data_IF_317780679177
#
_entry.id   IF_317780679177
#
_cell.length_a   1.000
_cell.length_b   1.000
_cell.length_c   1.000
_cell.angle_alpha   90.00
_cell.angle_beta   90.00
_cell.angle_gamma   90.00
#
_symmetry.space_group_name_H-M   'P 1'
#
loop_
_entity.id
_entity.type
_entity.pdbx_description
1 polymer ?
#
# COMPACT_ATOMS: atom_id res chain seq x y z
N UNK A 1 -18.46 25.51 2.12
CA UNK A 1 -17.84 24.74 2.77
C UNK A 1 -16.34 24.73 2.87
N UNK A 2 -15.34 26.33 2.30
CA UNK A 2 -13.95 26.55 1.81
C UNK A 2 -13.34 25.82 3.80
N UNK A 3 -14.08 26.53 5.36
CA UNK A 3 -13.77 26.14 6.13
C UNK A 3 -12.81 25.05 6.73
N UNK A 4 -13.57 23.85 6.46
CA UNK A 4 -13.34 22.99 6.86
C UNK A 4 -12.55 21.88 5.88
N UNK A 5 -12.40 22.63 4.58
CA UNK A 5 -11.48 21.91 3.82
C UNK A 5 -9.80 22.54 4.04
N UNK A 6 -9.66 23.69 4.75
CA UNK A 6 -9.12 24.57 5.14
C UNK A 6 -8.20 23.86 6.19
N UNK A 7 -9.27 23.55 7.76
CA UNK A 7 -8.32 23.23 8.44
C UNK A 7 -7.82 21.52 8.48
N UNK A 8 -8.71 20.85 7.51
CA UNK A 8 -7.73 19.61 7.32
C UNK A 8 -6.93 20.07 6.86
N UNK A 9 -6.06 20.67 5.42
CA UNK A 9 -5.01 21.06 4.82
C UNK A 9 -3.98 21.22 6.22
N UNK A 10 -4.55 22.17 6.64
CA UNK A 10 -3.42 22.30 8.00
C UNK A 10 -3.01 21.49 8.98
N UNK A 11 -4.06 20.53 9.05
CA UNK A 11 -3.58 19.55 9.80
C UNK A 11 -2.85 18.58 9.50
N UNK A 12 -3.06 18.22 8.37
CA UNK A 12 -2.09 17.18 7.24
C UNK A 12 -1.02 17.72 6.87
N UNK A 13 -0.27 18.78 6.47
CA UNK A 13 0.43 19.73 7.19
C UNK A 13 1.52 19.75 8.07
N UNK A 14 0.23 19.56 9.03
CA UNK A 14 1.44 19.64 10.68
C UNK A 14 1.51 18.41 10.65
N UNK A 15 0.85 17.34 10.47
CA UNK A 15 1.36 15.74 10.51
C UNK A 15 2.44 15.04 9.33
N UNK A 16 2.30 15.75 8.18
CA UNK A 16 3.46 15.57 7.10
C UNK A 16 5.03 16.32 8.02
N UNK A 17 4.81 17.20 8.79
CA UNK A 17 5.96 18.15 8.89
C UNK A 17 6.57 17.26 10.01
N UNK A 18 6.08 16.33 10.44
CA UNK A 18 6.15 15.13 11.01
C UNK A 18 6.77 14.19 11.01
N UNK A 19 6.54 13.58 9.46
CA UNK A 19 7.16 12.69 9.20
C UNK A 19 8.98 12.63 9.01
N UNK A 20 9.06 11.60 8.64
CA UNK A 20 10.95 11.24 8.49
C UNK A 20 11.48 11.94 7.39
N UNK A 21 12.68 12.72 7.94
CA UNK A 21 13.18 13.34 7.07
C UNK A 21 14.49 12.49 6.40
N UNK A 22 15.26 13.37 5.40
CA UNK A 22 15.87 12.39 4.52
C UNK A 22 17.03 12.53 5.63
N UNK A 23 17.29 13.14 6.39
CA UNK A 23 18.61 12.98 7.57
C UNK A 23 18.08 12.05 8.36
N UNK A 24 16.80 11.48 8.67
CA UNK A 24 16.35 10.76 9.76
C UNK A 24 16.65 9.31 8.92
N UNK A 25 16.59 8.85 7.28
CA UNK A 25 16.78 7.79 6.80
C UNK A 25 18.40 7.42 6.71
N UNK A 26 19.48 8.74 6.87
CA UNK A 26 20.43 8.15 6.45
C UNK A 26 20.68 7.97 8.21
N UNK A 27 20.25 8.32 9.20
CA UNK A 27 20.32 7.44 10.38
C UNK A 27 20.16 6.20 10.87
N UNK A 28 19.22 6.19 10.30
CA UNK A 28 18.52 4.69 10.05
C UNK A 28 19.44 3.62 9.54
N UNK A 29 19.80 4.18 8.31
CA UNK A 29 21.06 3.06 7.46
C UNK A 29 21.96 2.74 8.02
N UNK A 30 22.44 3.51 9.13
CA UNK A 30 23.56 3.34 9.99
C UNK A 30 23.03 2.22 11.64
N UNK A 31 22.11 2.05 11.73
CA UNK A 31 21.28 1.22 12.82
C UNK A 31 22.22 -0.44 12.44
N UNK A 32 22.29 -1.10 13.36
CA UNK A 32 22.67 -2.79 14.03
C UNK A 32 21.76 -3.55 14.09
N UNK A 33 20.67 -3.24 14.69
CA UNK A 33 19.47 -4.15 15.36
C UNK A 33 18.23 -3.06 15.40
N UNK A 34 17.44 -4.33 14.81
CA UNK A 34 15.75 -3.64 14.98
C UNK A 34 15.43 -3.05 16.26
N UNK A 35 16.14 -3.60 17.18
CA UNK A 35 15.87 -2.38 18.52
C UNK A 35 16.67 -0.97 18.45
N UNK A 36 17.56 -1.01 17.40
CA UNK A 36 18.15 0.35 17.39
C UNK A 36 17.13 1.21 16.75
N UNK A 37 16.76 0.74 15.98
CA UNK A 37 15.71 1.27 14.55
C UNK A 37 14.32 1.48 15.98
N UNK A 38 13.93 0.98 16.27
CA UNK A 38 13.16 0.88 17.60
C UNK A 38 13.32 1.66 18.13
N UNK A 39 14.57 2.24 18.45
CA UNK A 39 14.77 3.16 19.46
C UNK A 39 15.25 4.69 18.96
N UNK A 40 15.33 4.48 17.92
CA UNK A 40 15.88 5.55 16.99
C UNK A 40 14.31 6.49 16.83
N UNK A 41 13.15 5.55 16.10
CA UNK A 41 11.96 5.85 15.80
C UNK A 41 11.16 5.93 17.24
N UNK A 42 11.37 5.70 18.41
CA UNK A 42 10.37 6.66 19.85
C UNK A 42 11.16 8.04 20.08
N UNK A 43 12.01 7.98 19.62
CA UNK A 43 12.88 9.51 19.97
C UNK A 43 12.09 10.50 18.58
N UNK A 44 11.21 10.18 17.60
CA UNK A 44 10.34 11.02 16.83
C UNK A 44 9.49 10.95 17.26
N UNK A 45 8.68 12.57 16.96
CA UNK A 45 7.39 12.66 17.77
C UNK A 45 6.07 11.86 17.12
N UNK A 46 6.46 11.42 15.77
CA UNK A 46 5.52 10.14 15.16
C UNK A 46 5.06 9.30 15.85
N UNK A 47 5.85 8.50 16.59
CA UNK A 47 6.13 7.17 16.48
C UNK A 47 6.72 7.26 18.73
N UNK A 48 6.67 8.28 19.05
CA UNK A 48 7.00 8.06 20.34
C UNK A 48 5.38 7.25 21.37
N UNK A 49 4.32 7.77 20.76
CA UNK A 49 3.58 6.99 21.99
C UNK A 49 3.34 5.72 21.70
N UNK A 50 3.47 5.17 20.59
CA UNK A 50 2.90 3.64 19.70
C UNK A 50 4.38 2.96 20.57
N UNK A 51 5.56 3.32 20.16
CA UNK A 51 6.87 2.91 20.89
C UNK A 51 7.03 2.77 22.52
N UNK A 52 6.10 3.54 23.43
CA UNK A 52 6.77 4.19 24.62
C UNK A 52 6.86 2.40 25.29
N UNK A 53 5.92 1.83 25.75
CA UNK A 53 6.32 1.09 26.38
C UNK A 53 6.42 -0.62 25.44
N UNK A 54 7.07 -0.53 24.63
CA UNK A 54 7.38 -2.23 24.19
C UNK A 54 8.56 -2.11 24.73
N UNK A 55 8.87 -3.62 24.81
CA UNK A 55 9.74 -4.03 25.35
C UNK A 55 10.69 -4.94 24.72
N UNK A 56 12.19 -4.88 24.70
CA UNK A 56 12.86 -5.27 23.73
C UNK A 56 13.00 -6.76 23.79
N UNK A 57 12.66 -7.60 24.78
CA UNK A 57 12.39 -9.04 24.90
C UNK A 57 11.22 -9.51 23.96
N UNK A 58 10.23 -8.18 23.91
CA UNK A 58 8.77 -8.70 22.91
C UNK A 58 8.96 -8.23 21.47
N UNK A 59 9.93 -7.54 21.02
CA UNK A 59 10.17 -6.68 19.67
C UNK A 59 11.13 -7.70 18.54
N UNK A 60 10.37 -7.89 17.40
CA UNK A 60 10.98 -8.42 16.75
C UNK A 60 10.39 -8.33 15.16
N UNK A 61 10.72 -7.79 13.70
CA UNK A 61 10.40 -7.53 12.46
C UNK A 61 9.10 -7.24 12.48
N UNK A 62 8.27 -8.53 12.48
CA UNK A 62 6.92 -8.18 12.22
C UNK A 62 6.21 -7.55 13.17
N UNK A 63 6.69 -7.47 14.50
CA UNK A 63 5.88 -7.16 15.25
C UNK A 63 6.36 -5.11 15.40
N UNK A 64 7.80 -4.99 14.48
CA UNK A 64 7.90 -3.36 14.78
C UNK A 64 7.20 -3.39 13.45
N UNK A 65 7.38 -3.66 12.22
CA UNK A 65 6.42 -3.16 11.23
C UNK A 65 5.28 -2.91 11.12
N UNK A 66 4.11 -3.94 12.22
CA UNK A 66 2.94 -3.95 12.31
C UNK A 66 2.81 -2.63 13.08
N UNK A 67 3.77 -2.01 14.19
CA UNK A 67 3.55 -1.07 14.75
C UNK A 67 3.62 0.10 13.83
N UNK A 68 4.44 0.44 13.01
CA UNK A 68 4.78 1.08 12.13
C UNK A 68 3.54 1.47 11.35
N UNK A 69 3.04 0.24 10.21
CA UNK A 69 1.75 0.49 10.03
C UNK A 69 0.70 1.17 10.86
N UNK A 70 0.55 0.38 12.07
CA UNK A 70 -0.45 1.21 12.82
C UNK A 70 -0.66 2.60 13.65
N UNK A 71 0.83 3.19 13.56
CA UNK A 71 0.68 4.47 13.75
C UNK A 71 0.43 5.46 12.23
N UNK A 72 0.89 4.87 11.01
CA UNK A 72 0.15 5.68 10.01
C UNK A 72 -0.92 5.96 10.06
N UNK A 73 -1.94 4.76 10.15
CA UNK A 73 -3.22 4.32 10.04
C UNK A 73 -3.82 4.89 11.06
N UNK A 74 -3.37 5.28 12.45
CA UNK A 74 -3.65 5.70 13.59
C UNK A 74 -3.98 7.58 13.19
N UNK A 75 -2.78 7.87 11.92
CA UNK A 75 -2.79 9.49 11.86
C UNK A 75 -3.33 9.63 10.78
N UNK A 76 -4.47 8.54 9.72
CA UNK A 76 -5.32 8.99 9.34
C UNK A 76 -7.01 9.08 9.81
N UNK A 77 -7.13 8.03 10.35
CA UNK A 77 -8.01 8.16 11.64
C UNK A 77 -8.06 9.25 12.08
N UNK A 78 -7.40 10.28 12.83
CA UNK A 78 -7.24 11.39 13.12
C UNK A 78 -7.57 12.60 12.42
N UNK A 79 -7.64 12.27 10.95
CA UNK A 79 -7.84 12.81 9.98
C UNK A 79 -9.33 12.77 9.24
N UNK A 80 -9.81 11.80 9.38
CA UNK A 80 -11.23 11.11 9.66
C UNK A 80 -12.03 11.91 9.85
N UNK A 81 -11.90 12.12 11.48
CA UNK A 81 -12.39 12.52 12.87
C UNK A 81 -12.92 14.12 12.28
N UNK A 82 -12.08 14.85 11.44
CA UNK A 82 -12.52 16.58 10.88
C UNK A 82 -13.20 15.98 9.75
N UNK A 83 -14.38 15.28 8.75
CA UNK A 83 -14.88 15.20 7.78
C UNK A 83 -16.22 14.91 7.76
N UNK A 84 -17.28 15.67 7.36
CA UNK A 84 -18.16 15.67 7.57
C UNK A 84 -18.79 14.36 7.21
N UNK A 85 -20.14 13.30 7.19
CA UNK A 85 -20.69 12.50 6.92
C UNK A 85 -20.44 12.22 5.17
N UNK A 86 -20.92 13.58 4.74
CA UNK A 86 -21.02 13.70 2.75
C UNK A 86 -19.52 13.09 2.36
N UNK A 87 -18.69 13.41 2.94
CA UNK A 87 -17.38 13.51 2.28
C UNK A 87 -16.36 12.15 2.61
N UNK A 88 -16.80 11.40 3.52
CA UNK A 88 -16.46 9.97 3.69
C UNK A 88 -15.47 9.65 3.24
N UNK A 89 -16.58 8.74 1.94
CA UNK A 89 -16.33 7.95 1.14
C UNK A 89 -14.38 7.69 0.18
N UNK A 90 -13.88 9.25 0.17
CA UNK A 90 -12.86 8.66 -0.23
C UNK A 90 -12.13 9.14 0.32
N UNK A 91 -11.95 9.40 1.64
CA UNK A 91 -11.03 9.61 2.68
C UNK A 91 -11.45 8.17 3.62
N UNK A 92 -12.06 7.35 3.28
CA UNK A 92 -11.89 6.08 3.79
C UNK A 92 -11.40 4.72 3.23
N UNK A 93 -10.37 5.43 1.94
CA UNK A 93 -9.55 4.42 1.53
C UNK A 93 -8.73 3.66 1.57
N UNK A 94 -8.23 4.16 2.99
CA UNK A 94 -7.30 3.16 3.65
C UNK A 94 -7.81 2.35 4.56
N UNK A 95 -8.91 2.60 4.68
CA UNK A 95 -10.08 1.85 5.53
C UNK A 95 -10.18 0.35 4.91
N UNK A 96 -10.71 0.88 3.41
CA UNK A 96 -10.58 -0.29 2.67
C UNK A 96 -9.31 -1.48 2.41
N UNK A 97 -8.44 -0.44 2.15
CA UNK A 97 -6.93 -0.97 1.67
C UNK A 97 -7.04 -1.82 3.16
N UNK A 98 -6.66 -1.45 4.16
CA UNK A 98 -6.50 -2.05 5.29
C UNK A 98 -7.55 -3.49 5.02
N UNK A 99 -8.85 -3.30 4.94
CA UNK A 99 -9.58 -4.32 5.01
C UNK A 99 -8.99 -5.69 4.11
N UNK A 100 -8.56 -5.36 2.98
CA UNK A 100 -8.08 -5.70 1.57
C UNK A 100 -6.55 -6.30 2.51
N UNK A 101 -5.83 -6.21 3.21
CA UNK A 101 -4.58 -6.57 3.54
C UNK A 101 -5.02 -7.68 4.41
N UNK A 102 -5.86 -7.13 5.90
CA UNK A 102 -6.03 -8.14 6.41
C UNK A 102 -6.81 -9.22 6.33
N UNK A 103 -7.71 -9.37 5.07
CA UNK A 103 -8.59 -10.51 4.24
C UNK A 103 -7.52 -11.55 3.60
N UNK A 104 -6.16 -10.91 2.49
CA UNK A 104 -5.47 -11.46 1.48
C UNK A 104 -4.09 -12.04 2.95
N UNK A 105 -3.66 -11.63 4.22
CA UNK A 105 -2.97 -12.22 5.08
C UNK A 105 -3.60 -13.52 5.69
N UNK A 106 -5.12 -13.20 6.10
CA UNK A 106 -5.81 -14.53 6.46
C UNK A 106 -5.60 -16.02 4.86
N UNK A 107 -6.03 -15.23 4.00
CA UNK A 107 -5.86 -16.17 2.66
C UNK A 107 -4.20 -16.99 2.74
N UNK A 108 -3.57 -16.05 2.87
CA UNK A 108 -2.25 -16.09 2.62
C UNK A 108 -1.61 -17.11 4.21
N UNK A 109 -2.17 -16.93 4.97
CA UNK A 109 -1.94 -17.89 6.15
C UNK A 109 -2.90 -19.55 5.93
N UNK A 110 -3.73 -19.58 5.11
CA UNK A 110 -4.15 -20.36 4.77
C UNK A 110 -3.58 -21.62 4.27
N UNK A 111 -2.51 -20.91 2.65
CA UNK A 111 -1.87 -21.38 2.01
C UNK A 111 -0.57 -22.23 2.80
N UNK A 112 0.41 -20.95 3.62
CA UNK A 112 1.42 -21.43 4.06
C UNK A 112 1.19 -22.27 5.08
N UNK A 113 0.03 -22.23 5.83
CA UNK A 113 -0.05 -23.36 6.79
C UNK A 113 0.44 -22.89 8.64
N UNK A 114 0.88 -20.91 7.96
CA UNK A 114 1.13 -20.25 9.42
C UNK A 114 0.00 -19.98 10.01
N UNK A 115 0.27 -19.74 11.53
CA UNK A 115 -0.77 -18.41 12.47
C UNK A 115 -0.93 -17.14 11.71
N UNK A 116 -1.61 -16.23 11.60
CA UNK A 116 -1.35 -14.97 11.30
C UNK A 116 -2.61 -14.30 12.72
N UNK A 117 -1.55 -13.46 13.50
CA UNK A 117 -2.06 -12.65 14.56
C UNK A 117 -2.60 -11.61 13.83
N UNK A 118 -4.42 -11.47 13.61
CA UNK A 118 -5.19 -10.80 12.77
C UNK A 118 -5.06 -9.32 14.04
N UNK A 119 -5.08 -10.10 15.38
CA UNK A 119 -5.43 -8.94 16.56
C UNK A 119 -4.49 -8.08 16.74
N UNK A 120 -3.25 -8.70 16.69
CA UNK A 120 -2.20 -7.92 17.07
C UNK A 120 -1.81 -6.49 16.01
N UNK A 121 -2.48 -6.52 14.74
CA UNK A 121 -2.66 -5.70 13.67
C UNK A 121 -3.89 -4.98 13.63
N UNK A 122 -4.41 -4.98 14.47
CA UNK A 122 -5.74 -4.21 13.62
C UNK A 122 -5.86 -2.95 14.96
N UNK A 123 -5.85 -2.03 14.66
CA UNK A 123 -5.91 -0.26 15.19
C UNK A 123 -7.64 -0.56 16.10
N UNK A 124 -6.96 -0.16 17.66
CA UNK A 124 -8.36 -0.55 18.23
C UNK A 124 -9.13 0.25 18.02
N UNK A 125 -9.64 1.17 17.05
CA UNK A 125 -10.98 1.97 16.31
C UNK A 125 -10.98 1.20 15.11
N UNK A 126 -10.41 0.02 14.92
CA UNK A 126 -11.02 -0.47 13.13
C UNK A 126 -12.15 -0.90 13.26
N UNK A 127 -13.01 -1.23 13.86
CA UNK A 127 -14.47 -2.20 14.37
C UNK A 127 -15.36 -0.97 14.19
N UNK A 128 -15.52 0.15 14.13
CA UNK A 128 -15.81 1.53 14.35
C UNK A 128 -16.11 2.02 12.76
N UNK A 129 -15.22 1.16 12.03
CA UNK A 129 -15.29 1.74 10.30
C UNK A 129 -15.49 0.47 9.63
N UNK A 130 -15.48 -1.20 10.10
CA UNK A 130 -15.43 -1.86 9.64
C UNK A 130 -16.72 -2.94 9.71
N UNK A 131 -17.03 -3.15 8.97
CA UNK A 131 -18.40 -4.73 9.24
C UNK A 131 -17.70 -5.59 9.46
N UNK A 132 -16.61 -5.94 9.60
CA UNK A 132 -15.78 -7.63 10.10
C UNK A 132 -15.87 -7.44 11.15
N UNK A 133 -16.37 -8.90 11.52
CA UNK A 133 -15.83 -9.72 13.11
C UNK A 133 -14.37 -9.83 13.06
N UNK A 134 -13.33 -8.78 13.61
CA UNK A 134 -11.92 -9.38 13.69
C UNK A 134 -11.68 -10.35 14.74
N UNK A 135 -12.51 -11.03 15.62
CA UNK A 135 -12.52 -11.72 16.89
C UNK A 135 -13.19 -12.98 15.36
N UNK A 136 -13.88 -12.97 14.80
CA UNK A 136 -14.57 -14.06 14.34
C UNK A 136 -13.58 -14.38 13.19
N UNK A 137 -13.05 -13.54 12.66
CA UNK A 137 -12.13 -14.13 11.49
C UNK A 137 -11.09 -14.96 11.93
N UNK A 138 -9.98 -14.28 13.49
CA UNK A 138 -9.07 -14.96 13.70
C UNK A 138 -9.33 -16.37 13.94
N UNK A 139 -10.57 -16.99 14.13
CA UNK A 139 -11.41 -18.44 14.63
C UNK A 139 -11.17 -19.21 12.66
N UNK A 140 -11.14 -18.40 11.90
CA UNK A 140 -11.12 -19.18 10.15
C UNK A 140 -9.74 -19.90 9.79
N UNK A 141 -9.84 -21.02 9.40
CA UNK A 141 -8.44 -21.51 9.02
C UNK A 141 -8.85 -22.17 7.44
N UNK A 142 -9.84 -21.75 6.86
CA UNK A 142 -9.85 -22.02 5.86
C UNK A 142 -11.38 -21.04 4.47
N UNK A 143 -11.27 -21.51 3.32
CA UNK A 143 -12.11 -20.40 3.09
C UNK A 143 -13.53 -20.46 3.07
N UNK A 144 -14.26 -21.29 3.48
CA UNK A 144 -15.39 -21.35 3.98
C UNK A 144 -15.88 -20.71 5.66
N UNK A 145 -14.72 -21.18 6.52
CA UNK A 145 -14.75 -19.92 7.52
C UNK A 145 -14.74 -18.86 7.37
N UNK A 146 -13.77 -18.12 6.45
CA UNK A 146 -13.64 -16.78 6.26
C UNK A 146 -15.01 -15.97 5.55
N UNK A 147 -15.76 -17.08 4.58
CA UNK A 147 -17.01 -16.40 3.96
C UNK A 147 -17.96 -16.52 4.90
N UNK A 148 -18.15 -17.15 6.08
CA UNK A 148 -19.30 -17.08 6.90
C UNK A 148 -18.39 -15.27 7.76
N UNK A 149 -17.51 -15.39 8.44
CA UNK A 149 -17.20 -14.15 9.51
C UNK A 149 -17.95 -12.99 7.95
N UNK A 150 -17.49 -12.93 6.82
CA UNK A 150 -17.78 -11.89 5.56
C UNK A 150 -19.07 -12.07 5.37
N UNK A 151 -20.10 -12.50 5.48
CA UNK A 151 -20.99 -13.06 5.00
C UNK A 151 -22.51 -11.68 4.89
N UNK A 152 -22.22 -10.79 5.54
CA UNK A 152 -22.77 -9.74 5.97
C UNK A 152 -21.17 -8.28 5.49
N UNK A 153 -20.70 -8.71 4.40
CA UNK A 153 -19.80 -7.53 4.23
C UNK A 153 -20.07 -7.98 2.41
N UNK A 154 -19.11 -6.67 1.53
CA UNK A 154 -19.26 -7.24 0.37
C UNK A 154 -18.13 -7.69 0.05
N UNK A 155 -17.29 -8.36 1.15
CA UNK A 155 -16.54 -9.09 -0.08
C UNK A 155 -16.67 -10.60 0.22
N UNK A 156 -17.92 -10.58 0.39
CA UNK A 156 -18.69 -12.31 0.62
C UNK A 156 -19.18 -12.66 -1.46
N UNK A 157 -19.43 -11.52 -1.74
CA UNK A 157 -19.84 -11.23 -3.04
C UNK A 157 -18.89 -12.09 -4.09
N UNK A 158 -17.85 -10.97 -4.08
CA UNK A 158 -16.32 -11.46 -4.67
C UNK A 158 -15.79 -12.65 -4.31
N UNK A 159 -15.65 -13.73 -3.03
CA UNK A 159 -14.89 -14.85 -2.81
C UNK A 159 -15.80 -15.42 -2.94
N UNK A 160 -17.26 -15.42 -2.62
CA UNK A 160 -17.65 -16.91 -2.81
C UNK A 160 -17.77 -18.11 -3.75
N UNK A 161 -17.15 -17.67 -4.62
CA UNK A 161 -16.94 -19.05 -5.53
C UNK A 161 -15.36 -20.10 -5.10
N UNK A 162 -15.09 -19.07 -4.06
CA UNK A 162 -13.96 -20.14 -3.28
C UNK A 162 -13.95 -20.61 -2.55
N UNK A 163 -15.59 -20.85 -1.93
CA UNK A 163 -16.34 -21.32 -0.94
C UNK A 163 -16.02 -23.08 -0.36
N UNK A 164 -15.26 -23.77 -1.64
CA UNK A 164 -15.36 -25.43 -1.66
C UNK A 164 -13.35 -25.31 -2.11
N UNK A 165 -13.08 -24.18 -2.40
CA UNK A 165 -11.78 -24.54 -3.04
C UNK A 165 -10.42 -25.16 -1.51
N UNK A 166 -10.06 -26.02 -1.75
CA UNK A 166 -9.28 -26.26 -0.83
C UNK A 166 -7.76 -25.45 -0.91
N UNK A 167 -7.72 -25.60 0.79
CA UNK A 167 -6.38 -24.64 0.87
C UNK A 167 -5.25 -24.40 0.04
N UNK A 168 -4.93 -25.63 -0.34
CA UNK A 168 -3.46 -26.33 -0.94
C UNK A 168 -3.60 -26.02 -2.65
N UNK A 169 -4.85 -25.47 -3.36
CA UNK A 169 -5.51 -25.57 -4.20
C UNK A 169 -5.78 -23.41 -4.62
N UNK A 170 -5.36 -23.10 -3.51
CA UNK A 170 -5.84 -21.13 -3.49
C UNK A 170 -4.46 -21.15 -4.34
N UNK A 171 -4.59 -20.03 -4.57
CA UNK A 171 -3.60 -19.52 -5.48
C UNK A 171 -3.82 -17.41 -4.96
N UNK A 172 -2.47 -16.90 -4.40
CA UNK A 172 -2.97 -15.95 -3.42
C UNK A 172 -2.62 -14.81 -4.76
N UNK A 173 -1.82 -14.89 -5.72
CA UNK A 173 -1.95 -14.03 -6.64
C UNK A 173 -3.21 -13.46 -7.53
N UNK A 174 -4.41 -14.52 -7.27
CA UNK A 174 -5.68 -14.11 -7.76
C UNK A 174 -6.37 -13.04 -6.57
N UNK A 175 -6.41 -13.07 -5.50
CA UNK A 175 -6.91 -12.79 -4.65
C UNK A 175 -6.41 -11.44 -4.83
N UNK A 176 -5.22 -11.64 -4.65
CA UNK A 176 -4.33 -10.01 -4.50
C UNK A 176 -5.29 -8.70 -5.79
N UNK A 177 -5.63 -9.65 -7.05
CA UNK A 177 -5.58 -9.03 -8.02
C UNK A 177 -7.30 -8.66 -7.75
N UNK A 178 -7.92 -9.39 -7.11
CA UNK A 178 -9.54 -9.58 -7.30
C UNK A 178 -9.68 -8.45 -6.20
N UNK A 179 -8.89 -8.31 -5.08
CA UNK A 179 -8.60 -6.88 -4.33
C UNK A 179 -8.02 -6.02 -4.52
N UNK A 180 -7.28 -5.30 -5.85
CA UNK A 180 -6.58 -4.82 -6.09
C UNK A 180 -7.96 -3.92 -7.01
N UNK A 181 -8.44 -4.85 -7.93
CA UNK A 181 -9.66 -4.22 -8.98
C UNK A 181 -10.84 -3.89 -7.91
N UNK A 182 -10.97 -4.35 -6.69
CA UNK A 182 -11.91 -3.87 -5.62
C UNK A 182 -11.68 -2.37 -5.36
N UNK A 183 -10.64 -2.30 -4.85
CA UNK A 183 -9.77 -1.16 -4.10
C UNK A 183 -9.72 -0.36 -5.35
N UNK A 184 -9.44 -0.14 -6.48
CA UNK A 184 -9.60 1.05 -7.91
C UNK A 184 -11.14 1.20 -8.10
N UNK A 185 -11.65 0.26 -8.55
CA UNK A 185 -13.48 0.45 -8.84
C UNK A 185 -13.85 1.64 -7.80
N UNK A 186 -13.42 0.81 -6.32
CA UNK A 186 -13.84 2.06 -5.14
C UNK A 186 -13.17 2.96 -5.21
N UNK A 187 -12.28 3.31 -5.44
CA UNK A 187 -11.66 4.55 -5.54
C UNK A 187 -12.07 5.57 -6.41
N UNK A 188 -12.32 5.36 -8.20
CA UNK A 188 -13.29 5.63 -9.22
C UNK A 188 -14.56 6.32 -8.90
N UNK A 189 -15.60 4.99 -8.29
CA UNK A 189 -16.23 5.30 -7.87
C UNK A 189 -16.34 6.52 -6.48
N UNK A 190 -15.77 6.39 -5.94
CA UNK A 190 -15.83 7.84 -4.77
C UNK A 190 -15.31 8.84 -5.61
N UNK A 191 -14.52 9.05 -6.41
CA UNK A 191 -14.01 10.15 -7.20
C UNK A 191 -15.06 10.83 -7.63
N UNK A 192 -15.69 9.83 -9.24
CA UNK A 192 -16.40 10.07 -9.78
C UNK A 192 -18.07 10.99 -9.08
N UNK A 193 -18.87 10.31 -8.11
CA UNK A 193 -19.56 10.46 -7.11
C UNK A 193 -18.81 12.14 -6.49
N UNK A 194 -17.92 12.24 -5.78
CA UNK A 194 -18.07 13.83 -5.04
C UNK A 194 -17.22 14.48 -5.89
N UNK A 195 -16.43 14.09 -7.24
CA UNK A 195 -15.58 15.63 -7.20
C UNK A 195 -15.86 15.82 -9.06
N UNK A 196 -15.74 16.73 -9.41
CA UNK A 196 -16.36 17.42 -10.73
C UNK A 196 -14.52 17.73 -11.46
N UNK A 197 -14.35 18.63 -12.84
CA UNK A 197 -13.56 19.34 -13.40
C UNK A 197 -11.89 18.86 -13.47
N UNK A 198 -11.43 20.14 -13.14
CA UNK A 198 -9.89 19.86 -13.00
C UNK A 198 -9.32 18.92 -11.77
N UNK A 199 -10.09 18.65 -10.58
CA UNK A 199 -10.40 18.22 -9.11
C UNK A 199 -9.93 16.36 -9.25
N UNK A 200 -11.38 16.36 -9.96
CA UNK A 200 -11.83 14.83 -10.44
C UNK A 200 -10.14 14.55 -11.63
N UNK A 201 -10.25 15.19 -12.47
CA UNK A 201 -9.38 14.72 -13.47
C UNK A 201 -7.65 14.32 -12.52
N UNK A 202 -7.35 15.37 -11.77
CA UNK A 202 -5.60 15.35 -11.05
C UNK A 202 -5.93 13.82 -10.76
N UNK A 203 -7.34 13.62 -9.46
CA UNK A 203 -7.15 12.39 -8.43
C UNK A 203 -7.23 10.87 -9.56
N UNK A 204 -7.88 11.33 -10.56
CA UNK A 204 -8.11 9.94 -11.53
C UNK A 204 -7.08 9.96 -12.22
N UNK A 205 -6.04 11.02 -12.76
CA UNK A 205 -4.67 10.74 -13.24
C UNK A 205 -3.85 10.09 -12.41
N UNK A 206 -3.89 10.38 -10.90
CA UNK A 206 -2.62 10.36 -10.16
C UNK A 206 -2.88 8.45 -9.81
N UNK A 207 -4.09 8.07 -10.11
CA UNK A 207 -4.32 6.76 -9.47
C UNK A 207 -4.29 5.92 -10.84
N UNK A 208 -4.61 6.28 -11.65
CA UNK A 208 -4.34 5.37 -13.07
C UNK A 208 -2.81 5.60 -13.33
N UNK A 209 -2.22 6.52 -13.16
CA UNK A 209 -0.70 6.34 -13.40
C UNK A 209 -0.10 5.14 -12.48
N UNK A 210 -0.69 5.03 -10.91
CA UNK A 210 -0.50 4.19 -10.13
C UNK A 210 -0.26 2.89 -10.92
N UNK A 211 -2.01 2.78 -10.71
CA UNK A 211 -2.37 1.24 -11.84
C UNK A 211 -1.37 0.74 -12.82
N UNK A 212 -1.03 1.93 -13.75
CA UNK A 212 -0.26 1.70 -14.93
C UNK A 212 1.01 1.01 -14.13
N UNK A 213 1.73 1.70 -13.69
CA UNK A 213 2.93 1.04 -12.78
C UNK A 213 2.90 -0.54 -12.10
N UNK A 214 1.90 -0.46 -11.50
CA UNK A 214 1.91 -1.74 -10.78
C UNK A 214 1.27 -2.85 -11.76
N UNK A 215 0.80 -2.60 -12.57
CA UNK A 215 0.16 -3.53 -14.22
C UNK A 215 1.86 -3.94 -14.58
N UNK A 216 2.63 -3.09 -14.44
CA UNK A 216 3.94 -3.61 -15.15
C UNK A 216 4.84 -4.08 -14.45
N UNK A 217 5.02 -3.98 -12.81
CA UNK A 217 5.67 -4.83 -11.97
C UNK A 217 4.87 -6.28 -12.02
N UNK A 218 3.23 -6.07 -12.36
CA UNK A 218 3.01 -7.46 -12.20
C UNK A 218 3.35 -8.34 -13.23
N UNK A 219 3.40 -8.23 -14.70
CA UNK A 219 3.51 -8.39 -15.72
C UNK A 219 5.23 -9.22 -15.39
N UNK A 220 6.35 -8.01 -14.92
CA UNK A 220 7.55 -9.03 -14.82
C UNK A 220 7.15 -10.12 -13.10
N UNK A 221 6.89 -9.60 -12.99
CA UNK A 221 6.98 -11.08 -11.21
C UNK A 221 6.23 -12.19 -11.96
N UNK A 222 4.92 -11.79 -12.94
CA UNK A 222 4.58 -13.29 -12.97
C UNK A 222 5.01 -13.74 -14.23
N UNK A 223 5.57 -13.40 -15.13
CA UNK A 223 6.83 -14.23 -16.14
C UNK A 223 7.70 -14.41 -15.79
N UNK A 224 8.57 -13.82 -14.41
CA UNK A 224 9.96 -14.18 -14.26
C UNK A 224 9.38 -15.31 -13.04
N UNK A 225 8.79 -15.20 -12.01
CA UNK A 225 8.28 -15.95 -10.91
C UNK A 225 7.47 -16.64 -11.05
N UNK A 226 6.67 -17.08 -11.58
CA UNK A 226 5.14 -18.04 -11.39
C UNK A 226 5.00 -18.07 -12.99
N UNK A 227 5.92 -18.03 -14.27
CA UNK A 227 5.52 -18.70 -15.18
C UNK A 227 4.44 -18.43 -15.84
N UNK A 228 3.53 -17.32 -15.34
CA UNK A 228 2.47 -17.55 -16.21
C UNK A 228 2.07 -17.16 -17.45
N UNK A 229 1.25 -17.82 -18.52
CA UNK A 229 1.17 -17.61 -19.94
C UNK A 229 0.39 -16.33 -20.23
N UNK A 230 0.78 -15.59 -21.08
CA UNK A 230 0.49 -14.45 -21.53
C UNK A 230 -1.09 -14.11 -21.78
N UNK A 231 -1.30 -14.78 -22.35
CA UNK A 231 -3.53 -14.70 -22.51
C UNK A 231 -3.53 -14.75 -20.82
N UNK A 232 -3.42 -15.26 -20.36
CA UNK A 232 -3.47 -15.35 -18.46
C UNK A 232 -3.63 -14.41 -17.67
N UNK A 233 -2.12 -13.63 -18.00
CA UNK A 233 -1.67 -12.21 -17.51
C UNK A 233 -2.57 -11.04 -17.65
N UNK A 234 -3.51 -11.01 -18.53
CA UNK A 234 -4.40 -10.09 -19.37
C UNK A 234 -5.46 -10.03 -18.40
N UNK A 235 -5.93 -11.17 -17.71
CA UNK A 235 -6.77 -11.67 -17.07
C UNK A 235 -6.68 -11.13 -15.56
N UNK A 236 -5.58 -11.37 -15.10
CA UNK A 236 -4.86 -10.62 -13.81
C UNK A 236 -4.44 -8.67 -13.55
N UNK A 237 -4.47 -8.57 -14.60
CA UNK A 237 -4.25 -7.29 -14.52
C UNK A 237 -5.17 -5.81 -14.14
N UNK A 238 -4.83 -4.87 -13.34
CA UNK A 238 -5.83 -4.28 -13.50
C UNK A 238 -6.28 -3.23 -14.53
N UNK A 239 -8.07 -3.08 -15.24
CA UNK A 239 -8.23 -2.66 -16.41
C UNK A 239 -7.87 -1.18 -15.91
N UNK A 240 -6.78 -0.44 -17.05
CA UNK A 240 -6.66 0.73 -17.51
C UNK A 240 -6.91 1.80 -18.74
N UNK A 241 -7.50 2.30 -18.63
CA UNK A 241 -8.22 3.37 -20.27
C UNK A 241 -7.35 4.13 -20.01
N UNK A 242 -5.54 4.08 -20.64
CA UNK A 242 -4.59 5.03 -20.44
C UNK A 242 -3.67 4.37 -22.07
N UNK A 243 -3.31 5.35 -22.56
CA UNK A 243 -2.50 4.80 -23.80
C UNK A 243 -1.33 3.64 -23.62
N UNK A 244 -1.34 3.32 -22.33
CA UNK A 244 -0.49 2.42 -22.00
C UNK A 244 -0.89 0.91 -22.33
N UNK A 245 -2.70 0.75 -22.78
CA UNK A 245 -2.82 -0.58 -23.57
C UNK A 245 -2.16 -1.17 -24.32
N UNK A 246 -1.69 -0.19 -25.78
CA UNK A 246 -0.60 -0.59 -26.29
C UNK A 246 0.87 -1.17 -25.86
N UNK A 247 1.30 -0.36 -24.80
CA UNK A 247 2.24 -0.78 -24.50
C UNK A 247 2.77 -1.95 -23.59
N UNK A 248 1.09 -1.74 -22.92
CA UNK A 248 1.33 -3.29 -22.08
C UNK A 248 1.08 -4.52 -23.05
N UNK A 249 0.75 -4.49 -24.33
CA UNK A 249 0.62 -5.87 -24.68
C UNK A 249 1.99 -6.19 -25.62
N UNK A 250 2.54 -5.12 -25.54
CA UNK A 250 4.17 -4.80 -26.11
C UNK A 250 4.93 -5.49 -25.00
N UNK A 251 5.03 -5.01 -23.81
CA UNK A 251 5.60 -5.99 -22.51
C UNK A 251 5.13 -7.18 -22.07
N UNK A 252 3.69 -7.55 -22.25
CA UNK A 252 3.24 -9.12 -22.26
C UNK A 252 3.84 -10.14 -23.07
N UNK A 253 4.32 -9.04 -24.46
CA UNK A 253 4.70 -10.29 -25.52
C UNK A 253 6.39 -10.44 -25.26
N UNK A 254 7.43 -9.48 -24.74
CA UNK A 254 8.46 -9.97 -24.00
C UNK A 254 8.83 -11.30 -23.90
N UNK A 255 9.58 -11.75 -24.09
CA UNK A 255 10.02 -13.26 -23.90
C UNK A 255 10.54 -13.12 -22.17
N UNK A 256 11.64 -11.92 -22.16
CA UNK A 256 12.58 -12.25 -21.13
C UNK A 256 12.22 -11.05 -20.12
N UNK A 257 11.99 -11.37 -19.00
CA UNK A 257 12.00 -10.56 -17.83
C UNK A 257 12.83 -10.05 -17.76
N UNK A 258 14.00 -9.45 -18.14
CA UNK A 258 15.03 -8.73 -18.51
C UNK A 258 14.52 -7.80 -18.89
N UNK A 259 14.23 -8.07 -20.12
CA UNK A 259 14.12 -7.17 -21.31
C UNK A 259 12.82 -6.68 -21.08
N UNK A 260 11.94 -7.07 -19.99
CA UNK A 260 10.56 -6.19 -19.74
C UNK A 260 11.40 -5.02 -18.96
N UNK A 261 11.66 -5.07 -18.42
CA UNK A 261 12.67 -3.99 -17.44
C UNK A 261 13.15 -2.82 -18.39
N UNK A 262 14.34 -3.95 -19.19
CA UNK A 262 14.41 -2.84 -20.56
C UNK A 262 13.29 -1.89 -21.31
N UNK A 263 12.52 -2.67 -21.66
CA UNK A 263 11.27 -1.87 -22.38
C UNK A 263 10.46 -1.17 -21.84
N UNK A 264 10.01 -1.15 -20.44
CA UNK A 264 9.68 -0.07 -19.48
C UNK A 264 10.73 0.89 -19.54
N UNK A 265 11.28 0.95 -19.17
CA UNK A 265 12.35 2.45 -18.93
C UNK A 265 12.57 2.77 -20.56
N UNK A 266 13.13 2.46 -21.50
CA UNK A 266 12.89 2.79 -23.08
C UNK A 266 11.64 3.02 -23.28
N UNK A 267 10.44 2.87 -23.31
CA UNK A 267 9.12 3.01 -23.06
C UNK A 267 8.62 4.84 -22.72
N UNK A 268 9.52 5.50 -22.00
CA UNK A 268 9.29 6.86 -21.61
C UNK A 268 8.74 7.07 -20.68
N UNK A 269 8.20 5.89 -19.49
CA UNK A 269 8.16 5.79 -18.50
C UNK A 269 9.18 6.49 -17.66
N UNK A 270 10.52 6.04 -17.92
CA UNK A 270 12.20 6.21 -17.35
C UNK A 270 12.23 7.86 -17.02
N UNK A 271 10.99 8.72 -17.72
CA UNK A 271 11.11 10.05 -17.65
C UNK A 271 11.51 10.48 -15.55
N UNK A 272 10.93 9.69 -15.25
CA UNK A 272 11.08 9.82 -13.94
C UNK A 272 12.13 9.25 -12.81
N UNK A 273 12.96 8.55 -14.09
CA UNK A 273 13.97 7.94 -13.31
C UNK A 273 15.65 8.75 -12.93
N UNK A 274 15.57 9.39 -12.02
CA UNK A 274 17.18 9.96 -11.27
C UNK A 274 18.11 9.20 -11.62
N UNK A 275 18.37 7.89 -11.35
CA UNK A 275 19.52 7.09 -11.54
C UNK A 275 18.81 5.86 -12.82
N UNK A 276 19.54 5.90 -13.38
CA UNK A 276 19.46 4.20 -14.76
C UNK A 276 20.18 3.07 -14.22
N UNK A 277 20.77 3.09 -13.05
CA UNK A 277 21.44 1.83 -12.72
C UNK A 277 20.86 1.04 -11.63
N UNK A 278 19.16 1.47 -11.57
CA UNK A 278 18.69 0.61 -10.06
C UNK A 278 18.11 -0.44 -10.78
N UNK A 279 18.20 -1.49 -9.68
CA UNK A 279 18.49 -3.31 -10.06
C UNK A 279 16.88 -3.26 -10.06
N UNK A 280 15.71 -2.60 -9.37
CA UNK A 280 14.45 -2.68 -8.71
C UNK A 280 13.11 -1.64 -9.23
N UNK A 281 12.60 -2.50 -9.81
CA UNK A 281 11.44 -1.84 -10.45
C UNK A 281 10.34 -1.05 -9.90
N UNK A 282 10.40 -2.01 -8.38
CA UNK A 282 9.61 -0.81 -7.46
C UNK A 282 9.98 0.42 -7.20
N UNK A 283 11.37 0.53 -6.99
CA UNK A 283 11.89 1.86 -6.97
C UNK A 283 11.47 3.02 -8.33
N UNK A 284 11.03 2.54 -9.25
CA UNK A 284 10.51 3.78 -10.30
C UNK A 284 8.92 3.93 -9.81
N UNK A 285 8.26 3.06 -9.30
CA UNK A 285 6.63 3.31 -9.25
C UNK A 285 6.71 4.20 -8.04
N UNK A 286 8.13 3.83 -6.86
CA UNK A 286 7.86 4.59 -5.65
C UNK A 286 7.96 6.33 -5.84
N UNK A 287 9.30 6.66 -6.67
CA UNK A 287 9.54 7.32 -7.16
C UNK A 287 8.45 8.27 -8.18
N UNK A 288 7.77 7.99 -8.67
CA UNK A 288 6.52 8.36 -9.25
C UNK A 288 5.86 8.75 -8.48
N UNK A 289 5.32 8.04 -7.28
CA UNK A 289 4.46 8.00 -6.23
C UNK A 289 4.58 9.16 -5.22
N UNK A 290 6.36 9.56 -4.65
CA UNK A 290 6.62 10.46 -4.07
C UNK A 290 6.68 11.64 -5.27
N UNK A 291 7.42 12.07 -6.10
CA UNK A 291 6.98 13.48 -7.05
C UNK A 291 5.48 13.50 -7.23
N UNK A 292 4.55 13.03 -7.34
CA UNK A 292 3.07 13.01 -7.66
C UNK A 292 2.67 13.80 -5.67
N UNK A 293 3.17 12.97 -4.99
CA UNK A 293 2.65 13.18 -3.27
C UNK A 293 3.43 14.27 -3.20
N UNK A 294 4.73 14.61 -3.62
CA UNK A 294 5.33 16.04 -3.21
C UNK A 294 4.93 17.30 -4.09
N UNK A 295 4.33 16.87 -5.35
CA UNK A 295 3.51 18.37 -6.24
C UNK A 295 2.33 18.51 -5.35
N UNK A 296 1.60 17.81 -5.25
CA UNK A 296 0.30 17.53 -4.63
C UNK A 296 0.04 18.18 -3.10
N UNK A 297 0.88 18.08 -2.28
CA UNK A 297 1.59 18.46 -0.77
C UNK A 297 1.84 20.12 -1.11
N UNK A 298 2.99 20.27 -2.07
CA UNK A 298 3.15 21.64 -2.26
C UNK A 298 2.26 22.75 -2.80
N UNK A 299 1.80 22.29 -3.73
CA UNK A 299 0.98 23.00 -4.64
C UNK A 299 -0.69 22.90 -4.67
N UNK A 300 -0.86 22.28 -4.42
CA UNK A 300 -2.48 22.06 -3.68
C UNK A 300 -3.29 22.65 -2.87
N UNK A 301 -4.24 23.39 -3.23
CA UNK A 301 -5.30 23.89 -2.26
C UNK A 301 -6.38 22.88 -2.16
N UNK A 302 -6.59 21.84 -2.89
CA UNK A 302 -7.40 20.97 -2.54
C UNK A 302 -7.73 20.05 -1.80
N UNK A 303 -8.60 20.16 -0.68
CA UNK A 303 -8.01 19.30 0.67
C UNK A 303 -8.27 17.86 0.03
N UNK A 304 -8.64 16.64 -1.06
CA UNK A 304 -8.95 15.40 -1.53
C UNK A 304 -7.60 15.18 -2.18
N UNK A 305 -7.11 16.48 -2.64
CA UNK A 305 -5.41 15.92 -3.45
C UNK A 305 -4.08 16.21 -2.45
N UNK A 306 -4.25 17.10 -1.53
CA UNK A 306 -3.46 16.71 -0.38
C UNK A 306 -3.90 15.90 0.48
N UNK A 307 -4.31 15.30 0.81
CA UNK A 307 -5.01 13.89 1.52
C UNK A 307 -4.14 12.97 0.62
N UNK A 308 -4.81 12.59 -0.17
CA UNK A 308 -4.20 11.85 -0.89
C UNK A 308 -2.66 11.60 -1.63
N UNK A 309 -1.86 12.79 -1.14
CA UNK A 309 -0.49 13.29 -1.44
C UNK A 309 -0.17 12.81 -0.09
N UNK A 310 -0.69 12.80 1.14
CA UNK A 310 -0.17 12.60 2.62
C UNK A 310 -0.09 10.88 2.55
N UNK A 311 -1.78 10.13 2.36
CA UNK A 311 -1.52 8.87 1.95
C UNK A 311 -0.18 8.07 1.83
N UNK A 312 -0.08 8.48 0.34
CA UNK A 312 1.26 8.34 -0.21
C UNK A 312 2.58 8.28 0.30
N UNK A 313 2.72 9.40 0.67
CA UNK A 313 3.95 9.56 1.74
C UNK A 313 3.79 8.52 3.28
N UNK A 314 2.65 8.39 3.57
CA UNK A 314 2.65 7.60 4.10
C UNK A 314 3.17 5.67 4.26
N UNK A 315 2.35 5.48 2.87
CA UNK A 315 2.84 4.40 2.23
C UNK A 315 3.86 4.01 1.84
N UNK A 316 4.58 5.32 1.59
CA UNK A 316 6.10 5.26 1.13
C UNK A 316 7.27 5.17 2.21
N UNK A 317 6.53 5.82 3.08
CA UNK A 317 7.38 5.60 4.75
C UNK A 317 7.47 4.65 5.25
N UNK A 318 6.02 3.46 5.30
CA UNK A 318 6.46 2.32 5.71
C UNK A 318 6.83 1.60 4.92
N UNK A 319 7.36 1.41 3.25
CA UNK A 319 7.74 0.92 2.75
C UNK A 319 9.36 1.06 2.78
N UNK A 320 9.74 2.01 3.11
CA UNK A 320 10.79 2.13 3.48
C UNK A 320 11.86 1.78 4.83
N UNK A 321 10.84 2.16 5.72
CA UNK A 321 11.03 1.43 7.22
C UNK A 321 11.21 -0.12 6.69
N UNK A 322 10.22 -0.33 6.26
CA UNK A 322 10.06 -2.19 5.95
C UNK A 322 11.52 -2.52 5.35
N UNK A 323 11.89 -1.75 4.45
CA UNK A 323 13.30 -1.97 3.23
C UNK A 323 14.48 -2.28 4.57
N UNK A 324 14.48 -0.93 5.73
CA UNK A 324 15.19 -1.29 6.40
C UNK A 324 15.46 -2.10 7.13
N UNK A 325 14.56 -2.42 7.69
CA UNK A 325 14.59 -3.34 8.94
C UNK A 325 14.87 -5.14 8.45
N UNK A 326 14.07 -5.22 7.03
CA UNK A 326 14.46 -6.71 6.12
C UNK A 326 15.87 -6.39 6.30
N UNK A 327 16.46 -5.52 5.61
CA UNK A 327 17.65 -5.32 5.00
C UNK A 327 18.99 -5.57 6.49
N UNK A 328 18.55 -4.92 7.60
CA UNK A 328 19.48 -5.35 8.78
C UNK A 328 19.35 -6.57 9.30
N UNK A 329 17.56 -7.41 9.18
CA UNK A 329 17.48 -8.67 9.34
C UNK A 329 18.26 -9.84 8.40
N UNK A 330 18.12 -9.10 7.24
CA UNK A 330 18.98 -10.03 6.50
C UNK A 330 21.00 -9.69 5.81
N UNK A 331 21.22 -8.90 7.13
CA UNK A 331 22.39 -8.27 6.66
C UNK A 331 22.88 -7.94 5.76
N UNK A 332 22.40 -7.22 4.48
CA UNK A 332 22.74 -6.73 3.78
C UNK A 332 23.24 -5.22 4.52
N UNK A 333 24.29 -4.99 2.60
CA UNK A 333 25.10 -3.49 3.18
C UNK A 333 24.06 -1.94 2.91
N UNK A 334 24.61 -1.16 3.64
CA UNK A 334 24.16 -0.02 3.43
C UNK A 334 23.80 0.63 1.78
N UNK A 335 24.71 -0.10 1.11
CA UNK A 335 24.25 0.60 -0.53
C UNK A 335 23.21 -0.39 -0.92
N UNK A 336 22.63 -1.16 -0.53
CA UNK A 336 22.25 -2.27 -1.02
C UNK A 336 20.73 -1.70 0.00
N UNK A 337 20.38 -1.52 0.69
CA UNK A 337 19.41 -0.86 1.70
C UNK A 337 19.06 0.09 1.05
N UNK A 338 19.70 1.32 0.71
CA UNK A 338 20.01 2.65 0.37
C UNK A 338 19.05 2.36 -0.68
N UNK A 339 19.48 1.88 -2.01
CA UNK A 339 19.07 1.90 -3.19
C UNK A 339 17.96 1.41 -3.26
N UNK A 340 16.75 1.06 -2.14
CA UNK A 340 15.25 0.36 -2.50
C UNK A 340 14.84 1.59 -1.82
N UNK A 341 15.61 2.68 -1.23
CA UNK A 341 14.31 3.67 -0.16
C UNK A 341 14.44 4.92 -1.30
N UNK A 342 13.23 5.69 -1.13
CA UNK A 342 12.54 6.56 -1.89
C UNK A 342 12.36 7.72 -0.72
N UNK A 343 12.92 9.05 -0.81
CA UNK A 343 12.73 9.81 0.22
C UNK A 343 13.76 11.44 -0.10
#
# INVERSE_FOLDING_TARGET
MPFFSNALIAKIKTLHANDLTAQDYQELLNKKTIWDVALFLKSKDAYRDILSNVPESSLNRARLEGLIKRQKFDQLVKLVKFLTLKDRGFYLLNFVHMEHEIILEMIKSFISRETYDVVAHIPYYFDHYSKIDFVSLTKATDMDGLLKVLADTRYYKMLKSYAKTKNEDLRYYEFESIFENDYYNYTFKQIAANYRGKLRKNLENAFKSRIEMENMIKVYRLKKFYGVEDQDIKSILIPSTRIIEKKLDEIIAVKSADDIFKTIIESGLGVYLGDKDQVYLEYYTDHMRFNTAQKFMYYSNAAPTVFMAYMFFGELEVENLAHIIEGIHYELDEREIRSMLVF
#
